data_IF_857104190402
#
_entry.id   IF_857104190402
#
_cell.length_a   1.000
_cell.length_b   1.000
_cell.length_c   1.000
_cell.angle_alpha   90.00
_cell.angle_beta   90.00
_cell.angle_gamma   90.00
#
_symmetry.space_group_name_H-M   'P 1'
#
loop_
_entity.id
_entity.type
_entity.pdbx_description
1 polymer ?
#
# COMPACT_ATOMS: atom_id res chain seq x y z
N UNK A 1 13.10 31.85 3.34
CA UNK A 1 12.41 31.34 2.79
C UNK A 1 11.53 30.84 4.20
N UNK A 2 10.13 31.12 4.25
CA UNK A 2 9.33 30.44 5.24
C UNK A 2 9.14 29.08 5.00
N UNK A 3 8.90 28.00 5.57
CA UNK A 3 8.45 27.02 5.26
C UNK A 3 7.12 26.69 5.19
N UNK A 4 6.06 26.48 4.05
CA UNK A 4 5.06 26.92 4.22
C UNK A 4 4.59 25.59 4.67
N UNK A 5 3.54 25.64 5.47
CA UNK A 5 2.81 24.62 6.24
C UNK A 5 2.57 23.57 5.09
N UNK A 6 1.77 22.40 6.33
CA UNK A 6 1.97 20.83 5.41
C UNK A 6 0.50 21.14 4.37
N UNK A 7 -0.27 21.80 5.09
CA UNK A 7 -1.89 21.90 4.54
C UNK A 7 -1.55 22.44 3.64
N UNK A 8 -1.06 24.18 3.69
CA UNK A 8 -0.33 24.59 2.15
C UNK A 8 0.56 23.99 0.89
N UNK A 9 1.03 23.52 1.29
CA UNK A 9 1.84 22.47 0.43
C UNK A 9 0.79 21.35 -0.33
N UNK A 10 -0.30 21.10 0.67
CA UNK A 10 -1.07 19.89 -0.07
C UNK A 10 -2.07 20.62 -1.04
N UNK A 11 -2.05 22.47 -0.47
CA UNK A 11 -3.15 22.77 -1.39
C UNK A 11 -2.32 23.34 -3.06
N UNK A 12 -0.97 23.43 -3.09
CA UNK A 12 -0.12 23.99 -4.16
C UNK A 12 -0.18 22.58 -4.80
N UNK A 13 0.47 21.13 -4.43
CA UNK A 13 0.28 20.11 -4.64
C UNK A 13 -0.26 19.44 -5.44
N UNK A 14 -2.22 19.29 -5.05
CA UNK A 14 -3.34 19.03 -5.74
C UNK A 14 -3.54 20.03 -7.03
N UNK A 15 -3.36 21.36 -6.49
CA UNK A 15 -3.54 22.16 -7.72
C UNK A 15 -3.01 22.02 -8.98
N UNK A 16 -1.40 21.38 -9.03
CA UNK A 16 -0.55 21.60 -9.92
C UNK A 16 -0.75 19.87 -10.31
N UNK A 17 -0.38 18.63 -10.01
CA UNK A 17 -0.71 17.16 -9.96
C UNK A 17 -2.26 16.82 -9.44
N UNK A 18 -2.72 16.56 -10.05
CA UNK A 18 -4.33 16.38 -9.50
C UNK A 18 -4.40 14.81 -9.64
N UNK A 19 -3.39 13.83 -9.75
CA UNK A 19 -3.67 12.63 -9.74
C UNK A 19 -3.95 11.65 -8.49
N UNK A 20 -3.73 12.74 -7.38
CA UNK A 20 -3.92 11.98 -6.23
C UNK A 20 -4.67 12.62 -5.45
N UNK A 21 -5.45 12.50 -4.55
CA UNK A 21 -6.62 12.75 -3.72
C UNK A 21 -5.45 13.94 -2.14
N UNK A 22 -6.24 15.21 -1.80
CA UNK A 22 -5.40 15.05 -0.34
C UNK A 22 -5.43 14.26 0.51
N UNK A 23 -6.51 13.38 0.93
CA UNK A 23 -6.09 12.21 1.70
C UNK A 23 -5.12 11.43 1.49
N UNK A 24 -4.97 11.02 0.50
CA UNK A 24 -3.54 10.19 0.27
C UNK A 24 -2.49 10.51 0.51
N UNK A 25 -2.33 12.54 0.50
CA UNK A 25 -0.88 12.81 1.00
C UNK A 25 -1.37 12.72 2.82
N UNK A 26 -2.35 13.20 3.44
CA UNK A 26 -2.59 13.39 4.70
C UNK A 26 -2.02 11.40 5.12
N UNK A 27 -2.70 10.41 4.58
CA UNK A 27 -2.08 9.20 4.78
C UNK A 27 -1.11 8.94 4.93
N UNK A 28 -0.34 9.16 3.71
CA UNK A 28 1.32 9.07 3.47
C UNK A 28 2.35 9.66 4.13
N UNK A 29 1.71 10.84 5.45
CA UNK A 29 2.28 11.37 6.52
C UNK A 29 2.31 10.50 7.76
N UNK A 30 1.31 10.09 8.00
CA UNK A 30 0.77 9.64 9.00
C UNK A 30 1.40 7.72 8.56
N UNK A 31 1.12 7.04 7.48
CA UNK A 31 1.88 5.83 7.54
C UNK A 31 3.39 6.51 7.59
N UNK A 32 4.00 7.26 7.49
CA UNK A 32 5.46 7.39 7.66
C UNK A 32 5.72 7.78 9.10
N UNK A 33 4.99 8.34 9.77
CA UNK A 33 5.15 8.82 11.80
C UNK A 33 4.86 6.91 11.73
N UNK A 34 3.92 5.98 11.58
CA UNK A 34 4.04 4.53 11.90
C UNK A 34 5.00 3.85 11.36
N UNK A 35 5.79 4.28 10.44
CA UNK A 35 6.92 3.30 10.00
C UNK A 35 8.29 3.95 10.79
N UNK A 36 8.44 5.11 11.38
CA UNK A 36 9.32 5.65 11.90
C UNK A 36 9.42 5.21 13.88
N UNK A 37 8.44 4.85 13.96
CA UNK A 37 7.70 4.64 15.19
C UNK A 37 7.96 3.44 15.56
N UNK A 38 7.65 2.09 14.47
CA UNK A 38 8.01 1.07 14.47
C UNK A 38 9.69 0.71 14.37
N UNK A 39 10.30 1.27 13.50
CA UNK A 39 11.85 1.18 13.50
C UNK A 39 12.68 1.34 15.07
N UNK A 40 11.98 2.68 15.26
CA UNK A 40 12.55 2.93 16.84
C UNK A 40 12.36 1.97 17.72
N UNK A 41 11.12 1.16 17.60
CA UNK A 41 10.80 -0.05 18.63
C UNK A 41 11.22 -1.57 18.13
N UNK A 42 12.06 -2.05 16.76
CA UNK A 42 12.77 -2.94 16.37
C UNK A 42 13.70 -2.67 16.74
N UNK A 43 14.83 -1.85 16.11
CA UNK A 43 16.36 -1.76 15.86
C UNK A 43 16.64 -0.50 16.98
N UNK A 44 16.33 -0.05 18.29
CA UNK A 44 16.54 0.78 19.15
C UNK A 44 17.68 2.21 18.51
N UNK A 45 16.93 2.23 17.39
CA UNK A 45 17.85 3.15 16.50
C UNK A 45 17.21 4.59 16.77
N UNK A 46 17.87 5.47 16.24
CA UNK A 46 17.48 7.25 16.02
C UNK A 46 16.99 7.41 15.17
N UNK A 47 16.18 8.42 15.10
CA UNK A 47 15.23 8.65 13.48
C UNK A 47 16.35 8.55 12.47
N UNK A 48 16.06 7.87 11.76
CA UNK A 48 17.17 7.77 9.99
C UNK A 48 16.50 8.17 9.34
N UNK A 49 16.60 8.46 8.00
CA UNK A 49 16.32 8.68 7.29
C UNK A 49 15.65 6.80 6.43
N UNK A 50 14.45 7.37 5.95
CA UNK A 50 13.82 6.31 6.07
C UNK A 50 13.67 5.97 3.97
N UNK A 51 14.09 4.66 3.37
CA UNK A 51 14.20 4.53 2.53
C UNK A 51 13.11 4.20 1.42
N UNK A 52 13.07 4.20 0.50
CA UNK A 52 11.85 4.01 -0.34
C UNK A 52 11.01 2.37 -0.26
N UNK A 53 11.80 1.45 -0.48
CA UNK A 53 11.30 0.24 -0.01
C UNK A 53 10.79 -0.04 1.51
N UNK A 54 11.63 0.46 2.55
CA UNK A 54 10.88 1.00 4.18
C UNK A 54 9.70 1.53 4.54
N UNK A 55 9.63 2.64 3.31
CA UNK A 55 8.64 3.61 3.47
C UNK A 55 6.91 2.56 3.16
N UNK A 56 7.78 1.59 1.37
CA UNK A 56 6.48 1.23 1.03
C UNK A 56 5.85 -0.16 2.17
N UNK A 57 6.78 -0.64 2.90
CA UNK A 57 6.43 -1.74 3.49
C UNK A 57 5.97 -1.25 4.45
N UNK A 58 6.14 0.05 5.32
CA UNK A 58 5.11 0.77 6.43
C UNK A 58 3.98 1.25 5.89
N UNK A 59 3.66 1.21 4.52
CA UNK A 59 2.14 2.25 4.29
C UNK A 59 1.75 0.59 3.95
N UNK A 60 2.30 -0.18 3.46
CA UNK A 60 1.61 -1.64 3.56
C UNK A 60 0.63 -2.49 4.63
N UNK A 61 1.67 -1.92 5.65
CA UNK A 61 1.17 -2.62 7.16
C UNK A 61 0.34 -1.71 7.52
N UNK A 62 0.48 -0.13 7.24
CA UNK A 62 -0.36 0.71 7.84
C UNK A 62 -1.85 1.09 7.26
N UNK A 63 -1.64 0.42 6.13
CA UNK A 63 -3.14 0.38 5.30
C UNK A 63 -3.72 -0.77 5.62
N UNK A 64 -3.66 -1.78 5.70
CA UNK A 64 -3.75 -2.96 6.38
C UNK A 64 -4.54 -2.62 7.58
N UNK A 65 -3.27 -2.15 8.11
CA UNK A 65 -4.20 -1.86 10.13
C UNK A 65 -5.29 -0.70 9.93
N UNK A 66 -5.50 0.44 8.83
CA UNK A 66 -6.54 1.48 8.95
C UNK A 66 -7.72 0.55 8.42
N UNK A 67 -6.98 0.08 7.29
CA UNK A 67 -8.57 -0.22 6.27
C UNK A 67 -8.76 -1.74 6.18
N UNK A 68 -7.75 -2.71 6.11
CA UNK A 68 -8.04 -4.07 5.94
C UNK A 68 -7.93 -4.35 4.96
N UNK A 69 -9.35 -5.21 4.82
CA UNK A 69 -9.60 -5.36 2.81
C UNK A 69 -10.18 -4.75 2.01
N UNK A 70 -10.58 -3.23 2.65
CA UNK A 70 -10.96 -2.40 1.95
C UNK A 70 -9.90 -1.31 1.69
N UNK A 71 -8.40 -1.52 1.49
CA UNK A 71 -7.45 -0.88 1.25
C UNK A 71 -7.14 -0.36 -0.29
N UNK A 72 -7.63 -1.13 -1.10
CA UNK A 72 -7.88 -1.34 -3.01
C UNK A 72 -8.82 -0.29 -3.20
N UNK A 73 -10.17 -0.39 -2.37
CA UNK A 73 -11.14 0.82 -2.44
C UNK A 73 -10.66 1.99 -2.35
N UNK A 74 -10.34 2.39 -1.10
CA UNK A 74 -9.55 3.38 -0.67
C UNK A 74 -8.68 3.89 -1.50
N UNK A 75 -7.77 2.93 -1.71
CA UNK A 75 -6.64 3.64 -2.89
C UNK A 75 -7.10 4.13 -4.03
N UNK A 76 -8.09 3.01 -4.64
CA UNK A 76 -8.21 3.47 -6.30
C UNK A 76 -9.03 4.82 -5.91
N UNK A 77 -10.02 5.28 -4.73
CA UNK A 77 -10.47 6.51 -4.49
C UNK A 77 -9.25 8.02 -4.53
N UNK A 78 -8.26 7.26 -4.05
CA UNK A 78 -7.57 8.38 -3.89
C UNK A 78 -5.98 8.46 -4.87
N UNK A 79 -6.77 7.69 -6.30
CA UNK A 79 -5.95 7.35 -7.06
C UNK A 79 -4.57 6.56 -6.92
N UNK A 80 -4.44 6.17 -5.92
CA UNK A 80 -3.44 4.96 -5.99
C UNK A 80 -3.55 4.11 -6.30
N UNK A 81 -2.77 3.46 -7.37
CA UNK A 81 -2.31 1.89 -8.22
C UNK A 81 -1.59 1.26 -7.51
N UNK A 82 -0.09 1.93 -7.41
CA UNK A 82 0.80 1.01 -7.41
C UNK A 82 1.62 1.58 -6.65
N UNK A 83 2.75 0.55 -6.28
CA UNK A 83 4.16 1.68 -5.36
C UNK A 83 4.64 2.82 -5.77
N UNK A 84 4.67 3.02 -7.17
CA UNK A 84 5.07 4.01 -8.31
C UNK A 84 4.54 5.25 -7.75
N UNK A 85 3.16 5.06 -7.66
CA UNK A 85 2.43 6.20 -7.16
C UNK A 85 2.83 7.36 -5.88
N UNK A 86 2.85 6.16 -4.88
CA UNK A 86 3.75 6.45 -3.44
C UNK A 86 4.94 7.05 -3.54
N UNK A 87 5.69 6.62 -4.43
CA UNK A 87 6.95 7.31 -4.70
C UNK A 87 6.31 8.51 -5.58
N UNK A 88 5.85 9.00 -6.51
CA UNK A 88 5.44 10.10 -7.29
C UNK A 88 5.13 10.80 -6.05
N UNK A 89 4.38 10.92 -4.76
CA UNK A 89 4.00 11.42 -4.08
C UNK A 89 4.56 11.55 -2.97
N UNK A 90 5.40 11.15 -2.99
CA UNK A 90 6.91 11.34 -1.64
C UNK A 90 7.74 12.22 -2.56
N UNK A 91 7.40 12.30 -3.64
CA UNK A 91 8.58 13.30 -4.32
C UNK A 91 7.74 14.56 -4.68
N UNK A 92 6.40 14.94 -4.89
CA UNK A 92 5.77 15.61 -4.90
C UNK A 92 5.96 16.43 -3.37
N UNK A 93 6.14 16.02 -2.41
CA UNK A 93 6.28 16.52 -0.97
C UNK A 93 7.57 16.97 -1.03
N UNK A 94 8.93 15.71 -1.82
CA UNK A 94 10.04 16.69 -1.48
C UNK A 94 10.21 17.91 -2.42
N UNK A 95 9.59 18.22 -3.12
CA UNK A 95 9.23 19.07 -4.09
C UNK A 95 8.74 20.21 -3.89
N UNK A 96 7.50 20.37 -2.63
CA UNK A 96 7.25 21.68 -1.42
C UNK A 96 7.76 21.47 -0.41
N UNK A 97 9.02 20.35 -0.50
CA UNK A 97 10.09 21.43 0.76
C UNK A 97 9.01 20.72 2.30
N UNK A 98 8.56 19.47 2.15
CA UNK A 98 8.10 19.06 3.41
C UNK A 98 8.50 17.90 3.47
N UNK A 99 8.83 16.81 2.38
CA UNK A 99 9.98 15.90 2.82
C UNK A 99 11.39 16.22 2.53
N UNK A 100 12.34 15.47 3.43
CA UNK A 100 13.76 15.89 3.05
C UNK A 100 14.20 14.55 2.22
N UNK A 101 15.34 14.60 1.38
CA UNK A 101 16.05 13.71 0.16
C UNK A 101 17.31 13.54 0.62
N UNK A 102 17.76 12.51 0.29
CA UNK A 102 19.09 12.30 -0.17
C UNK A 102 19.81 12.14 -1.25
N UNK A 103 21.37 12.02 -1.90
CA UNK A 103 21.11 12.04 -3.17
C UNK A 103 21.01 10.80 -3.59
N UNK A 104 20.82 9.20 -2.92
CA UNK A 104 20.61 8.20 -3.38
C UNK A 104 19.18 7.77 -3.51
N UNK A 105 18.21 8.84 -3.16
CA UNK A 105 17.01 8.66 -3.23
C UNK A 105 16.39 8.75 -4.33
N UNK A 106 15.63 7.74 -5.42
CA UNK A 106 15.27 7.85 -6.66
C UNK A 106 13.78 7.24 -6.89
N UNK A 107 13.04 7.54 -7.51
CA UNK A 107 11.70 6.77 -7.99
C UNK A 107 11.88 5.31 -8.53
N UNK A 108 13.40 5.13 -8.42
CA UNK A 108 13.58 3.41 -9.09
C UNK A 108 13.34 2.50 -7.75
N UNK A 109 13.08 3.38 -6.25
CA UNK A 109 13.47 2.67 -5.31
C UNK A 109 11.90 2.20 -4.69
N UNK A 110 10.67 3.22 -5.45
CA UNK A 110 9.34 2.68 -5.06
C UNK A 110 8.68 1.56 -6.48
N UNK A 111 9.83 1.10 -7.67
CA UNK A 111 9.04 -0.02 -8.72
C UNK A 111 9.35 -1.74 -8.50
N UNK A 112 7.98 -1.90 -8.83
CA UNK A 112 7.83 -3.29 -8.34
C UNK A 112 8.34 -3.73 -6.97
N UNK A 113 8.19 -2.94 -5.83
CA UNK A 113 8.60 -3.41 -4.67
C UNK A 113 7.65 -4.39 -3.93
N UNK A 114 6.14 -4.54 -4.56
CA UNK A 114 5.59 -5.46 -4.00
C UNK A 114 3.98 -5.08 -5.03
N UNK A 115 3.06 -6.13 -5.45
CA UNK A 115 1.85 -6.05 -6.07
C UNK A 115 0.52 -5.85 -4.80
N UNK A 116 -0.30 -4.99 -5.73
CA UNK A 116 -0.96 -4.50 -4.75
C UNK A 116 -2.04 -5.76 -4.41
N UNK A 117 -2.37 -6.41 -5.67
CA UNK A 117 -3.38 -7.66 -5.33
C UNK A 117 -2.79 -8.49 -4.68
N UNK A 118 -1.70 -8.94 -4.41
CA UNK A 118 -0.97 -9.85 -3.54
C UNK A 118 -1.01 -9.45 -2.28
N UNK A 119 -0.59 -7.91 -1.61
CA UNK A 119 -0.60 -7.47 -0.32
C UNK A 119 -1.70 -6.91 0.06
N UNK A 120 -3.11 -6.70 -0.79
CA UNK A 120 -4.59 -6.02 -0.16
C UNK A 120 -5.24 -6.97 -0.26
N UNK A 121 -5.60 -8.06 -0.89
CA UNK A 121 -6.42 -8.91 -1.65
C UNK A 121 -6.26 -10.35 -1.30
N UNK A 122 -5.44 -11.08 -1.75
CA UNK A 122 -4.84 -12.32 -1.42
C UNK A 122 -5.27 -12.77 0.28
N UNK A 123 -4.61 -11.83 1.08
CA UNK A 123 -4.61 -12.41 2.51
C UNK A 123 -6.21 -12.48 2.68
N UNK A 124 -7.23 -12.10 1.93
CA UNK A 124 -8.51 -11.95 2.71
C UNK A 124 -9.47 -12.93 1.69
N UNK A 125 -8.80 -13.22 0.27
CA UNK A 125 -9.70 -14.37 -0.36
C UNK A 125 -9.56 -15.56 0.49
N UNK A 126 -10.96 -15.73 0.29
CA UNK A 126 -11.51 -17.21 1.00
C UNK A 126 -11.05 -18.16 0.68
N UNK A 127 -10.41 -19.11 1.23
CA UNK A 127 -9.86 -20.31 1.35
C UNK A 127 -10.10 -21.58 -0.13
N UNK A 128 -9.71 -21.87 -0.79
CA UNK A 128 -10.84 -22.15 -2.05
C UNK A 128 -11.25 -23.75 -1.64
N UNK A 129 -12.58 -23.69 -1.89
CA UNK A 129 -13.63 -25.25 -1.00
C UNK A 129 -12.63 -26.21 -1.69
N UNK A 130 -12.58 -27.10 -0.47
CA UNK A 130 -12.09 -28.59 -0.96
C UNK A 130 -13.08 -29.29 -1.89
N UNK A 131 -13.18 -28.97 -3.05
CA UNK A 131 -14.47 -29.97 -3.39
C UNK A 131 -14.34 -31.04 -2.91
N UNK A 132 -15.56 -31.91 -2.24
CA UNK A 132 -15.89 -33.08 -1.65
C UNK A 132 -15.22 -33.52 -3.17
N UNK A 133 -14.62 -34.96 -3.06
CA UNK A 133 -14.20 -35.83 -4.19
C UNK A 133 -15.41 -36.92 -4.34
N UNK A 134 -16.58 -36.32 -5.72
CA UNK A 134 -17.62 -36.83 -6.03
C UNK A 134 -17.25 -38.11 -6.15
N UNK A 135 -17.70 -38.73 -5.25
CA UNK A 135 -18.10 -40.14 -5.29
C UNK A 135 -19.46 -40.46 -6.51
N UNK A 136 -18.82 -41.02 -7.40
CA UNK A 136 -19.35 -40.99 -8.86
C UNK A 136 -21.09 -42.24 -7.98
N UNK A 137 -22.02 -41.49 -8.60
CA UNK A 137 -23.00 -42.30 -8.69
C UNK A 137 -23.13 -44.13 -8.22
N UNK A 138 -23.64 -44.77 -7.32
CA UNK A 138 -23.56 -45.88 -7.33
C UNK A 138 -23.93 -46.88 -8.54
N UNK A 139 -22.92 -47.98 -9.41
CA UNK A 139 -23.90 -48.33 -10.36
C UNK A 139 -25.42 -49.21 -10.12
N UNK A 140 -26.01 -48.84 -10.53
CA UNK A 140 -27.44 -49.63 -10.56
C UNK A 140 -26.92 -51.09 -11.39
N UNK A 141 -27.64 -52.56 -10.65
CA UNK A 141 -27.01 -53.65 -10.97
C UNK A 141 -27.67 -53.61 -12.30
N UNK A 142 -27.04 -54.92 -12.70
CA UNK A 142 -28.07 -55.09 -14.27
C UNK A 142 -29.06 -56.41 -13.94
N UNK A 143 -29.85 -56.37 -14.68
CA UNK A 143 -30.94 -57.02 -14.81
C UNK A 143 -30.40 -58.03 -14.57
N UNK A 144 -31.09 -59.72 -14.35
CA UNK A 144 -30.83 -61.07 -13.87
C UNK A 144 -31.46 -61.40 -15.29
N UNK A 145 -30.99 -62.48 -16.19
CA UNK A 145 -31.65 -62.83 -17.58
C UNK A 145 -32.09 -64.16 -17.00
N UNK A 146 -33.30 -64.26 -17.09
CA UNK A 146 -34.51 -65.34 -17.23
C UNK A 146 -33.90 -66.71 -17.67
#
# INVERSE_FOLDING_TARGET
MQKIGFAEALDSIVASDPRYQREAYVFLRDALDFTTKQQKKIKGATVRHVAGPELLDGVRQYALKEFGPMVITVFDNWGIHCCEDIGHMVFNLIRAGIFGKTEEDSLEDFKNVYDFEEAFVRPFAPAKPIAPAVAGPPGLPAPKSL
#
